data_IF_412318992012
#
_entry.id   IF_412318992012
#
_cell.length_a   1.000
_cell.length_b   1.000
_cell.length_c   1.000
_cell.angle_alpha   90.00
_cell.angle_beta   90.00
_cell.angle_gamma   90.00
#
_symmetry.space_group_name_H-M   'P 1'
#
loop_
_entity.id
_entity.type
_entity.pdbx_description
1 polymer ?
#
# COMPACT_ATOMS: atom_id res chain seq x y z
N UNK A 1 -23.46 -3.98 37.64
CA UNK A 1 -22.97 -4.81 36.88
C UNK A 1 -21.61 -4.70 36.40
N UNK A 2 -20.72 -5.63 36.71
CA UNK A 2 -19.27 -5.47 36.57
C UNK A 2 -19.50 -6.10 35.10
N UNK A 3 -19.12 -5.25 34.35
CA UNK A 3 -19.13 -5.62 32.47
C UNK A 3 -17.99 -6.59 32.66
N UNK A 4 -18.02 -7.96 32.27
CA UNK A 4 -16.48 -8.36 32.08
C UNK A 4 -15.71 -7.37 31.02
N UNK A 5 -14.69 -7.25 30.93
CA UNK A 5 -13.24 -7.17 30.23
C UNK A 5 -13.34 -7.96 29.31
N UNK A 6 -14.02 -8.17 28.14
CA UNK A 6 -13.72 -9.28 27.44
C UNK A 6 -12.58 -9.15 26.78
N UNK A 7 -11.39 -9.83 26.57
CA UNK A 7 -10.30 -10.07 26.63
C UNK A 7 -10.01 -10.97 25.29
N UNK A 8 -9.86 -9.89 24.24
CA UNK A 8 -9.88 -9.98 22.80
C UNK A 8 -8.49 -10.81 22.38
N UNK A 9 -9.03 -12.11 21.65
CA UNK A 9 -8.68 -13.53 21.51
C UNK A 9 -7.68 -13.67 20.35
N UNK A 10 -8.06 -12.81 19.43
CA UNK A 10 -7.58 -13.21 17.75
C UNK A 10 -7.09 -11.74 17.21
N UNK A 11 -6.17 -12.10 15.89
CA UNK A 11 -5.69 -10.64 15.19
C UNK A 11 -6.02 -11.36 13.87
N UNK A 12 -6.17 -10.13 13.41
CA UNK A 12 -6.40 -10.29 11.99
C UNK A 12 -5.96 -9.94 10.91
N UNK A 13 -5.43 -10.66 10.09
CA UNK A 13 -4.39 -10.18 8.91
C UNK A 13 -5.15 -10.37 7.50
N UNK A 14 -4.85 -8.70 6.94
CA UNK A 14 -5.36 -8.70 5.64
C UNK A 14 -4.36 -8.52 4.90
N UNK A 15 -4.04 -9.47 3.97
CA UNK A 15 -3.35 -10.34 2.67
C UNK A 15 -3.97 -9.37 1.72
N UNK A 16 -2.99 -8.59 0.60
CA UNK A 16 -3.48 -7.97 -0.53
C UNK A 16 -2.68 -8.42 -1.32
N UNK A 17 -3.00 -9.49 -2.12
CA UNK A 17 -1.89 -10.14 -3.39
C UNK A 17 -2.48 -9.22 -4.54
N UNK A 18 -1.68 -9.94 -5.32
CA UNK A 18 -1.97 -9.48 -7.09
C UNK A 18 -2.99 -9.82 -7.59
N UNK A 19 -3.48 -11.16 -7.12
CA UNK A 19 -5.18 -11.72 -7.79
C UNK A 19 -5.86 -11.57 -7.14
N UNK A 20 -5.98 -11.56 -5.34
CA UNK A 20 -6.85 -11.00 -4.57
C UNK A 20 -6.71 -10.50 -3.12
N UNK A 21 -7.55 -10.39 -2.12
CA UNK A 21 -7.79 -10.34 -1.31
C UNK A 21 -7.63 -11.20 -0.26
N UNK A 22 -7.20 -11.30 0.86
CA UNK A 22 -7.56 -12.62 1.55
C UNK A 22 -7.34 -12.02 3.54
N UNK A 23 -8.42 -12.42 4.26
CA UNK A 23 -8.64 -12.02 5.63
C UNK A 23 -8.49 -13.80 6.53
N UNK A 24 -7.43 -13.41 7.08
CA UNK A 24 -7.24 -14.29 8.20
C UNK A 24 -7.05 -14.06 9.56
N UNK A 25 -7.80 -15.05 9.97
CA UNK A 25 -7.85 -14.72 11.80
C UNK A 25 -6.77 -16.22 12.53
N UNK A 26 -6.16 -15.40 12.96
CA UNK A 26 -4.96 -16.09 14.21
C UNK A 26 -5.06 -15.97 15.63
N UNK A 27 -4.86 -17.56 16.20
CA UNK A 27 -5.40 -17.74 17.75
C UNK A 27 -4.02 -16.95 18.55
N UNK A 28 -3.92 -16.75 19.30
CA UNK A 28 -2.33 -16.16 20.63
C UNK A 28 -1.26 -17.34 19.97
N UNK A 29 -1.77 -18.49 19.52
CA UNK A 29 -0.61 -19.42 19.38
C UNK A 29 -0.33 -19.38 17.89
N UNK A 30 -0.33 -18.60 17.08
CA UNK A 30 -0.61 -18.43 15.13
C UNK A 30 -1.24 -19.31 14.77
N UNK A 31 -2.11 -20.17 15.44
CA UNK A 31 -3.08 -20.85 14.53
C UNK A 31 -3.73 -20.13 14.10
N UNK A 32 -3.88 -20.61 12.46
CA UNK A 32 -5.39 -20.29 11.51
C UNK A 32 -6.36 -20.76 12.32
N UNK A 33 -7.57 -19.50 12.73
CA UNK A 33 -8.79 -20.21 13.14
C UNK A 33 -9.79 -19.91 12.15
N UNK A 34 -9.99 -19.47 11.02
CA UNK A 34 -10.25 -18.93 9.93
C UNK A 34 -9.87 -18.29 8.86
N UNK A 35 -10.51 -18.40 7.34
CA UNK A 35 -9.69 -17.24 6.18
C UNK A 35 -10.87 -17.41 5.24
N UNK A 36 -10.84 -16.03 4.60
CA UNK A 36 -11.60 -16.17 3.50
C UNK A 36 -10.38 -15.52 2.35
N UNK A 37 -10.83 -15.56 1.30
CA UNK A 37 -10.25 -14.87 -0.11
C UNK A 37 -11.86 -13.99 -1.00
N UNK A 38 -11.02 -13.38 -1.42
CA UNK A 38 -11.80 -12.73 -3.07
C UNK A 38 -10.54 -12.80 -3.83
N UNK A 39 -11.05 -12.80 -5.54
CA UNK A 39 -10.37 -12.44 -6.69
C UNK A 39 -10.79 -11.07 -6.99
N UNK A 40 -10.30 -10.58 -7.62
CA UNK A 40 -11.16 -9.25 -8.41
C UNK A 40 -9.59 -8.99 -9.68
N UNK A 41 -10.43 -8.39 -10.09
CA UNK A 41 -10.82 -8.14 -11.69
C UNK A 41 -9.05 -7.64 -12.12
N UNK A 42 -8.32 -8.37 -12.96
CA UNK A 42 -7.19 -7.74 -13.54
C UNK A 42 -7.25 -6.19 -15.16
N UNK A 43 -6.44 -5.55 -15.22
CA UNK A 43 -7.25 -4.67 -16.55
C UNK A 43 -5.71 -4.54 -17.41
N UNK A 44 -5.87 -5.16 -18.55
CA UNK A 44 -4.94 -5.07 -19.29
C UNK A 44 -5.08 -3.86 -20.31
N UNK A 45 -4.80 -2.44 -20.23
CA UNK A 45 -5.25 -1.78 -21.62
C UNK A 45 -4.27 -1.87 -23.10
N UNK A 46 -3.45 -2.29 -22.68
CA UNK A 46 -2.46 -1.89 -23.83
C UNK A 46 -1.61 -3.34 -23.48
N UNK A 47 -0.80 -3.66 -24.35
CA UNK A 47 0.66 -4.36 -24.91
C UNK A 47 1.49 -4.16 -23.63
N UNK A 48 1.57 -5.12 -22.43
CA UNK A 48 3.12 -4.64 -21.35
C UNK A 48 2.39 -3.72 -20.17
N UNK A 49 0.57 -3.31 -20.38
CA UNK A 49 -0.03 -2.45 -19.07
C UNK A 49 -0.59 -4.08 -18.22
N UNK A 50 -0.74 -3.16 -17.00
CA UNK A 50 -1.00 -3.88 -16.08
C UNK A 50 -1.87 -3.08 -15.13
N UNK A 51 -3.22 -3.02 -14.85
CA UNK A 51 -4.05 -2.39 -13.98
C UNK A 51 -4.62 -2.88 -12.94
N UNK A 52 -5.10 -2.31 -11.94
CA UNK A 52 -6.10 -2.97 -11.27
C UNK A 52 -7.15 -1.68 -10.79
N UNK A 53 -8.41 -1.65 -10.33
CA UNK A 53 -9.55 -0.86 -10.05
C UNK A 53 -8.68 -1.02 -8.60
N UNK A 54 -8.43 0.58 -7.68
CA UNK A 54 -8.45 0.92 -6.43
C UNK A 54 -9.32 0.77 -5.72
N UNK A 55 -10.28 0.84 -6.22
CA UNK A 55 -11.89 0.51 -5.31
C UNK A 55 -12.36 -1.12 -5.35
N UNK A 56 -12.05 -1.80 -6.48
CA UNK A 56 -12.16 -3.80 -6.56
C UNK A 56 -10.93 -4.12 -5.42
N UNK A 57 -10.03 -2.93 -5.15
CA UNK A 57 -8.89 -3.89 -4.43
C UNK A 57 -9.39 -3.63 -3.13
N UNK A 58 -10.05 -2.11 -2.54
CA UNK A 58 -10.58 -1.80 -1.03
C UNK A 58 -12.16 -2.85 -0.84
N UNK A 59 -12.91 -2.72 -1.64
CA UNK A 59 -14.13 -3.66 -1.95
C UNK A 59 -13.60 -5.66 -1.71
N UNK A 60 -12.81 -6.27 -2.31
CA UNK A 60 -12.77 -7.52 -2.00
C UNK A 60 -12.12 -7.67 -0.95
N UNK A 61 -11.31 -6.85 -0.46
CA UNK A 61 -10.67 -6.67 1.13
C UNK A 61 -11.25 -6.59 2.13
N UNK A 62 -12.78 -5.87 1.77
CA UNK A 62 -13.90 -6.03 2.94
C UNK A 62 -14.73 -7.23 3.02
N UNK A 63 -14.85 -7.46 1.69
CA UNK A 63 -15.63 -9.10 1.84
C UNK A 63 -14.80 -10.08 1.91
N UNK A 64 -13.56 -9.95 1.99
CA UNK A 64 -13.12 -11.06 2.63
C UNK A 64 -13.06 -11.24 4.30
N UNK A 65 -12.93 -10.01 4.53
CA UNK A 65 -12.77 -9.93 6.31
C UNK A 65 -14.75 -9.87 6.43
N UNK A 66 -15.30 -9.66 5.74
CA UNK A 66 -16.96 -10.28 6.32
C UNK A 66 -16.99 -11.41 6.18
N UNK A 67 -16.60 -12.19 4.91
CA UNK A 67 -16.65 -13.37 5.20
C UNK A 67 -15.78 -14.63 5.99
N UNK A 68 -14.97 -13.63 6.46
CA UNK A 68 -13.69 -15.24 7.53
C UNK A 68 -14.88 -14.34 9.23
N UNK A 69 -15.28 -13.55 9.17
CA UNK A 69 -16.18 -13.45 10.60
C UNK A 69 -17.29 -14.30 10.49
N UNK A 70 -18.30 -14.72 8.98
CA UNK A 70 -19.57 -15.17 9.18
C UNK A 70 -19.40 -16.52 9.33
N UNK A 71 -17.70 -17.07 8.36
CA UNK A 71 -17.68 -18.60 8.14
C UNK A 71 -16.69 -18.93 9.64
N UNK A 72 -16.01 -18.13 10.13
CA UNK A 72 -15.27 -18.16 11.51
C UNK A 72 -16.32 -17.93 12.88
N UNK A 73 -17.60 -17.81 12.57
CA UNK A 73 -18.48 -17.24 13.69
C UNK A 73 -17.57 -16.21 14.86
N UNK A 74 -17.06 -15.70 14.24
CA UNK A 74 -15.61 -14.41 15.07
C UNK A 74 -16.65 -13.05 15.34
N UNK A 75 -16.47 -12.50 16.29
CA UNK A 75 -17.26 -11.53 16.21
C UNK A 75 -16.11 -10.23 16.66
N UNK A 76 -16.16 -9.13 16.07
CA UNK A 76 -15.27 -8.06 15.60
C UNK A 76 -14.60 -7.60 17.03
N UNK A 77 -15.27 -7.49 18.24
CA UNK A 77 -14.67 -7.40 19.37
C UNK A 77 -13.68 -8.61 20.01
N UNK A 78 -14.25 -10.03 19.20
CA UNK A 78 -12.62 -11.21 19.84
C UNK A 78 -11.82 -10.52 19.12
N UNK A 79 -10.92 -9.35 18.00
CA UNK A 79 -9.77 -9.18 17.29
C UNK A 79 -9.35 -8.06 18.49
N UNK A 80 -8.37 -8.36 18.59
CA UNK A 80 -7.15 -7.28 19.43
C UNK A 80 -6.46 -6.05 18.08
N UNK A 81 -6.02 -6.65 17.15
CA UNK A 81 -5.42 -5.80 16.02
C UNK A 81 -5.41 -6.08 14.63
N UNK A 82 -5.31 -5.67 13.47
CA UNK A 82 -5.42 -5.67 12.34
C UNK A 82 -3.94 -5.42 11.55
N UNK A 83 -3.11 -6.37 11.19
CA UNK A 83 -1.79 -7.06 10.38
C UNK A 83 -2.13 -6.50 9.36
N UNK A 84 -1.26 -5.93 8.15
CA UNK A 84 -1.71 -5.75 6.96
C UNK A 84 -0.17 -6.01 6.20
N UNK A 85 -0.24 -6.70 5.01
CA UNK A 85 0.58 -7.17 4.07
C UNK A 85 -0.29 -7.09 2.64
N UNK A 86 0.51 -6.75 2.00
CA UNK A 86 0.35 -6.50 0.30
C UNK A 86 1.56 -6.76 -0.88
N UNK A 87 0.71 -6.55 -2.37
CA UNK A 87 1.43 -6.54 -3.24
C UNK A 87 2.25 -5.16 -3.40
N UNK A 88 3.74 -5.18 -3.20
CA UNK A 88 4.75 -3.83 -2.84
C UNK A 88 4.62 -3.69 -4.84
N UNK A 89 5.13 -2.10 -5.07
CA UNK A 89 5.36 -1.41 -5.75
C UNK A 89 4.27 -0.96 -6.40
N UNK A 90 2.58 -1.65 -6.47
CA UNK A 90 1.55 -0.86 -7.36
C UNK A 90 1.34 -0.14 -6.82
N UNK A 91 1.00 1.22 -7.76
CA UNK A 91 0.92 1.95 -7.61
C UNK A 91 -0.28 2.69 -7.98
N UNK A 92 -1.08 4.05 -6.63
CA UNK A 92 -2.37 4.34 -6.38
C UNK A 92 -1.70 5.42 -6.28
N UNK A 93 -2.67 6.59 -6.37
CA UNK A 93 -2.91 8.35 -6.19
C UNK A 93 -4.35 8.10 -6.24
N UNK A 94 -4.47 9.12 -5.26
CA UNK A 94 -6.08 10.04 -4.62
C UNK A 94 -5.89 11.26 -4.75
N UNK A 95 -7.28 11.91 -5.03
CA UNK A 95 -7.58 12.78 -4.58
C UNK A 95 -7.93 13.10 -3.14
N UNK A 96 -7.30 13.95 -2.20
CA UNK A 96 -7.10 13.87 -0.60
C UNK A 96 -8.50 14.43 -0.07
N UNK A 97 -9.62 15.37 -0.55
CA UNK A 97 -10.92 15.83 -0.41
C UNK A 97 -11.68 15.11 -0.31
N UNK A 98 -11.58 14.13 -1.57
CA UNK A 98 -12.61 13.32 -2.13
C UNK A 98 -12.82 11.93 -2.12
N UNK A 99 -11.71 11.11 -1.30
CA UNK A 99 -10.87 10.20 -1.47
C UNK A 99 -10.58 9.17 -2.45
N UNK A 100 -11.10 9.80 -3.91
CA UNK A 100 -11.36 8.85 -5.08
C UNK A 100 -10.01 8.58 -5.79
N UNK A 101 -9.72 7.71 -5.81
CA UNK A 101 -8.35 7.32 -7.04
C UNK A 101 -8.77 8.42 -8.18
N UNK A 102 -7.57 8.98 -8.61
CA UNK A 102 -7.46 9.67 -9.87
C UNK A 102 -7.30 9.06 -11.15
N UNK A 103 -6.83 7.73 -11.04
CA UNK A 103 -6.11 7.02 -12.12
C UNK A 103 -6.52 5.44 -11.25
N UNK A 104 -6.40 4.21 -12.17
CA UNK A 104 -6.29 3.00 -11.82
C UNK A 104 -5.16 2.65 -11.37
N UNK A 105 -5.31 1.70 -10.30
CA UNK A 105 -3.31 1.52 -10.08
C UNK A 105 -2.47 0.47 -11.07
N UNK A 106 -2.01 1.57 -11.31
CA UNK A 106 -0.75 1.08 -11.93
C UNK A 106 0.21 -0.33 -11.69
N UNK A 107 0.16 -1.70 -11.81
CA UNK A 107 0.52 -2.91 -11.09
C UNK A 107 2.23 -3.30 -11.03
N UNK A 108 2.96 -3.90 -10.19
CA UNK A 108 4.36 -3.82 -10.50
C UNK A 108 4.49 -4.46 -11.53
N UNK A 109 4.25 -5.26 -12.30
CA UNK A 109 3.86 -5.64 -13.41
C UNK A 109 4.25 -5.04 -14.90
N UNK A 110 3.29 -3.77 -14.39
CA UNK A 110 3.01 -2.86 -15.78
C UNK A 110 4.46 -2.32 -16.49
N UNK A 111 4.63 -2.52 -17.51
CA UNK A 111 5.87 -2.33 -18.47
C UNK A 111 6.22 -0.74 -18.70
N UNK A 112 4.69 -0.01 -19.06
CA UNK A 112 4.36 1.38 -19.71
C UNK A 112 5.30 2.21 -19.63
N UNK A 113 6.73 1.76 -18.37
CA UNK A 113 7.34 3.44 -17.54
C UNK A 113 8.88 2.65 -18.36
N UNK A 114 9.19 1.77 -18.98
CA UNK A 114 10.00 1.31 -19.27
C UNK A 114 11.41 2.22 -20.26
N UNK A 115 10.30 3.05 -21.30
CA UNK A 115 11.01 4.00 -22.02
C UNK A 115 11.94 4.91 -21.27
N UNK A 116 10.75 5.61 -20.19
CA UNK A 116 11.60 6.47 -19.10
C UNK A 116 12.60 5.80 -17.82
N UNK A 117 12.66 4.27 -17.93
CA UNK A 117 13.75 3.87 -17.68
C UNK A 117 15.00 3.80 -17.95
N UNK A 118 14.60 3.81 -19.25
CA UNK A 118 15.96 3.83 -20.62
C UNK A 118 16.93 5.18 -20.27
N UNK A 119 15.71 6.54 -20.50
CA UNK A 119 16.08 7.22 -20.24
C UNK A 119 16.93 7.80 -19.07
N UNK A 120 16.11 7.37 -17.59
CA UNK A 120 17.27 7.90 -16.74
C UNK A 120 18.59 7.03 -16.49
N UNK A 121 18.48 5.87 -17.25
CA UNK A 121 19.96 5.45 -17.31
C UNK A 121 20.90 6.01 -18.30
N UNK A 122 20.56 6.49 -19.64
CA UNK A 122 20.69 7.82 -20.24
C UNK A 122 21.40 8.98 -19.52
N UNK A 123 20.76 8.94 -18.64
CA UNK A 123 20.97 10.69 -17.93
C UNK A 123 22.15 10.43 -17.02
N UNK A 124 22.57 8.96 -16.70
CA UNK A 124 23.44 8.72 -15.90
C UNK A 124 23.05 8.53 -14.17
N UNK A 125 22.33 7.66 -13.95
CA UNK A 125 21.49 8.83 -13.04
C UNK A 125 21.24 6.80 -11.74
N UNK A 126 22.04 6.00 -12.76
CA UNK A 126 22.28 4.38 -12.47
C UNK A 126 23.38 4.32 -11.32
N UNK A 127 24.00 4.96 -10.78
CA UNK A 127 25.13 4.70 -10.04
C UNK A 127 24.17 5.52 -8.82
N UNK A 128 23.62 6.76 -9.04
CA UNK A 128 23.16 7.33 -7.96
C UNK A 128 22.15 6.55 -7.44
N UNK A 129 20.95 5.83 -8.12
CA UNK A 129 19.95 4.84 -7.32
C UNK A 129 19.93 4.15 -6.74
N UNK A 130 21.01 2.99 -7.52
CA UNK A 130 22.01 2.20 -6.87
C UNK A 130 22.35 2.69 -5.53
N UNK A 131 23.32 3.41 -5.01
CA UNK A 131 23.78 3.90 -3.63
C UNK A 131 22.67 4.21 -2.74
N UNK A 132 21.66 5.18 -3.48
CA UNK A 132 20.45 5.82 -2.40
C UNK A 132 19.63 4.53 -1.93
N UNK A 133 19.14 3.87 -2.98
CA UNK A 133 18.07 2.80 -2.86
C UNK A 133 18.19 1.56 -2.65
N UNK A 134 19.51 1.13 -3.55
CA UNK A 134 19.60 -0.36 -2.89
C UNK A 134 19.33 -1.07 -4.64
N UNK A 135 18.38 -0.26 -5.73
CA UNK A 135 17.56 -0.92 -6.62
C UNK A 135 17.99 -0.76 -8.25
N UNK A 136 18.13 -1.44 -8.76
CA UNK A 136 18.01 -1.03 -10.47
C UNK A 136 17.36 -0.41 -10.94
N UNK A 137 17.41 0.49 -12.07
CA UNK A 137 16.44 0.89 -12.81
C UNK A 137 15.44 0.22 -13.35
N UNK A 138 14.13 -0.14 -13.34
CA UNK A 138 13.40 -0.71 -13.68
C UNK A 138 11.54 -0.20 -13.58
N UNK A 139 10.87 -0.48 -14.64
CA UNK A 139 9.69 -0.04 -14.71
C UNK A 139 8.56 -0.61 -13.24
N UNK A 140 9.45 -1.54 -12.42
CA UNK A 140 8.72 -2.18 -11.19
C UNK A 140 8.19 -1.37 -10.82
N UNK A 141 9.42 -0.64 -10.10
CA UNK A 141 9.20 0.17 -9.05
C UNK A 141 8.44 1.58 -9.36
N UNK A 142 8.22 2.30 -8.51
CA UNK A 142 6.64 2.88 -8.01
C UNK A 142 7.12 4.08 -8.36
N UNK A 143 8.15 4.96 -8.28
CA UNK A 143 8.67 5.91 -8.78
C UNK A 143 8.76 6.62 -10.38
N UNK A 144 9.04 5.98 -11.21
CA UNK A 144 8.42 6.34 -12.84
C UNK A 144 6.85 5.87 -13.31
N UNK A 145 5.76 5.17 -12.41
CA UNK A 145 4.44 4.96 -12.77
C UNK A 145 3.84 6.41 -11.68
N UNK A 146 4.36 6.74 -10.50
CA UNK A 146 3.82 8.19 -10.15
C UNK A 146 3.89 9.37 -10.99
N UNK A 147 5.44 9.44 -11.49
CA UNK A 147 5.83 10.37 -12.33
C UNK A 147 4.50 9.81 -13.84
N UNK A 148 4.73 8.85 -14.27
CA UNK A 148 3.78 8.93 -15.78
C UNK A 148 2.07 8.85 -15.05
N UNK A 149 1.74 8.84 -13.57
CA UNK A 149 0.06 9.39 -13.72
C UNK A 149 0.18 11.22 -13.74
N UNK A 150 1.32 11.58 -12.90
CA UNK A 150 1.49 12.83 -13.13
C UNK A 150 1.59 13.61 -14.08
N UNK A 151 2.12 12.76 -15.59
CA UNK A 151 2.32 13.23 -16.54
C UNK A 151 1.59 13.26 -17.64
N UNK A 152 0.29 12.37 -17.64
CA UNK A 152 -0.64 11.65 -18.62
C UNK A 152 -2.30 11.96 -17.95
N UNK A 153 -2.32 12.03 -16.98
CA UNK A 153 -3.61 11.65 -16.25
C UNK A 153 -4.04 13.28 -16.33
N UNK A 154 -4.98 13.88 -17.25
CA UNK A 154 -5.23 15.14 -16.71
C UNK A 154 -5.91 15.92 -15.39
N UNK A 155 -5.55 16.59 -14.75
CA UNK A 155 -5.30 17.14 -13.24
C UNK A 155 -4.79 16.60 -12.33
N UNK A 156 -4.58 15.46 -12.43
CA UNK A 156 -3.78 14.97 -11.37
C UNK A 156 -2.23 16.09 -11.04
N UNK A 157 -1.45 16.69 -11.96
CA UNK A 157 -0.46 16.99 -11.84
C UNK A 157 -0.87 18.54 -10.90
N UNK A 158 -1.85 19.43 -11.07
CA UNK A 158 -2.38 19.91 -10.40
C UNK A 158 -3.40 20.23 -9.75
N UNK A 159 -3.66 19.08 -8.97
CA UNK A 159 -4.26 18.15 -7.47
C UNK A 159 -2.71 18.44 -7.19
N UNK A 160 -1.39 17.68 -7.35
CA UNK A 160 0.14 17.60 -6.68
C UNK A 160 0.48 19.09 -6.24
N UNK A 161 0.37 19.99 -7.40
CA UNK A 161 1.04 21.45 -6.81
C UNK A 161 -0.36 21.97 -6.10
N UNK A 162 -1.41 21.48 -5.84
CA UNK A 162 -2.31 22.14 -4.87
C UNK A 162 -2.38 21.31 -3.69
N UNK A 163 -1.28 20.14 -3.38
CA UNK A 163 -0.99 19.69 -1.99
C UNK A 163 -2.56 18.74 -2.01
N UNK A 164 -3.51 18.60 -2.91
CA UNK A 164 -4.57 17.78 -2.53
C UNK A 164 -4.23 16.34 -3.14
N UNK A 165 -3.13 15.86 -3.97
CA UNK A 165 -3.50 14.56 -4.39
C UNK A 165 -2.30 13.89 -3.19
N UNK A 166 -2.64 12.60 -3.23
CA UNK A 166 -1.60 11.71 -2.65
C UNK A 166 -1.14 10.41 -3.34
N UNK A 167 -0.48 9.98 -2.76
CA UNK A 167 0.64 8.52 -3.42
C UNK A 167 0.47 7.41 -1.96
N UNK A 168 0.40 6.37 -2.70
CA UNK A 168 0.16 5.17 -1.88
C UNK A 168 0.68 4.02 -2.62
N UNK A 169 0.97 2.84 -2.02
CA UNK A 169 1.62 1.70 -2.31
C UNK A 169 0.13 1.05 -1.50
N UNK A 170 -0.43 -0.21 -2.01
CA UNK A 170 -1.88 -0.66 -1.75
C UNK A 170 -1.85 -0.80 0.14
N UNK A 171 -0.95 -0.95 0.75
CA UNK A 171 -1.24 -0.95 2.36
C UNK A 171 -1.77 0.73 2.70
N UNK A 172 -0.64 1.57 1.73
CA UNK A 172 -1.14 3.06 2.10
C UNK A 172 -2.61 3.42 1.71
N UNK A 173 -3.05 3.00 0.63
CA UNK A 173 -4.48 2.87 0.49
C UNK A 173 -5.03 2.30 1.71
N UNK A 174 -5.35 0.89 1.61
CA UNK A 174 -6.29 0.78 2.65
C UNK A 174 -5.92 1.20 3.92
N UNK A 175 -4.62 1.53 4.27
CA UNK A 175 -4.84 2.20 5.94
C UNK A 175 -5.22 3.63 5.33
N UNK A 176 -4.94 4.54 4.37
CA UNK A 176 -5.82 5.81 4.06
C UNK A 176 -7.46 5.36 4.46
N UNK A 177 -8.04 4.50 3.75
CA UNK A 177 -9.73 3.99 4.10
C UNK A 177 -10.32 3.58 5.67
N UNK A 178 -9.18 2.83 5.96
CA UNK A 178 -9.51 1.89 7.14
C UNK A 178 -9.45 3.26 8.19
N UNK A 179 -8.90 4.27 7.93
CA UNK A 179 -8.89 5.38 9.14
C UNK A 179 -9.67 6.61 8.58
N UNK A 180 -10.52 6.10 7.54
CA UNK A 180 -11.36 7.69 7.77
C UNK A 180 -10.45 8.72 6.83
N UNK A 181 -9.41 8.54 5.83
CA UNK A 181 -8.56 9.87 5.47
C UNK A 181 -7.86 10.28 6.58
N UNK A 182 -7.91 9.35 8.12
CA UNK A 182 -6.89 10.74 8.74
C UNK A 182 -5.50 10.06 8.69
N UNK A 183 -4.94 9.14 8.19
CA UNK A 183 -3.56 8.48 8.22
C UNK A 183 -3.04 8.52 6.84
N UNK A 184 -2.28 8.93 6.39
CA UNK A 184 -1.34 8.84 4.97
C UNK A 184 -0.03 8.14 5.64
N UNK A 185 -0.13 6.84 5.49
CA UNK A 185 1.57 6.18 6.04
C UNK A 185 1.92 5.50 4.92
N UNK A 186 3.32 4.79 5.40
CA UNK A 186 3.37 3.92 4.34
C UNK A 186 4.95 2.96 5.55
N UNK A 187 5.58 2.07 5.28
CA UNK A 187 6.74 1.32 6.06
C UNK A 187 7.86 1.62 5.49
N UNK A 188 8.79 1.35 5.60
CA UNK A 188 10.02 1.41 5.48
C UNK A 188 10.48 0.06 4.17
N UNK A 189 9.64 -0.92 4.34
CA UNK A 189 9.41 -1.90 2.99
C UNK A 189 9.07 -1.52 1.92
N UNK A 190 7.86 -0.89 2.00
CA UNK A 190 6.91 -0.83 0.93
C UNK A 190 7.38 0.71 0.77
N UNK A 191 8.02 2.02 1.01
CA UNK A 191 8.87 2.90 0.82
C UNK A 191 10.14 2.64 -0.26
N UNK A 192 11.23 1.75 0.37
CA UNK A 192 12.15 1.16 -0.47
C UNK A 192 12.11 0.58 -1.56
N UNK A 193 11.02 0.51 -2.06
CA UNK A 193 10.38 -0.37 -3.53
C UNK A 193 10.06 0.87 -4.40
N UNK A 194 10.14 2.09 -4.04
CA UNK A 194 9.89 3.04 -4.55
C UNK A 194 10.64 3.68 -5.68
N UNK A 195 12.22 3.35 -5.75
CA UNK A 195 12.98 4.21 -6.09
C UNK A 195 13.06 5.96 -5.67
N UNK A 196 12.39 6.08 -4.63
CA UNK A 196 12.36 7.58 -4.02
C UNK A 196 12.77 7.37 -2.55
N UNK A 197 13.11 6.69 -1.73
CA UNK A 197 13.36 5.86 -0.71
C UNK A 197 15.32 5.87 -0.19
N UNK A 198 15.89 6.83 0.58
CA UNK A 198 17.13 6.73 0.62
C UNK A 198 17.06 5.80 2.01
N UNK A 199 17.75 4.65 1.66
CA UNK A 199 17.88 3.14 2.28
C UNK A 199 18.55 3.20 3.78
N UNK A 200 19.86 4.76 3.55
CA UNK A 200 20.65 4.75 4.69
C UNK A 200 19.85 5.26 5.59
N UNK A 201 19.56 6.61 5.04
CA UNK A 201 18.71 7.50 5.89
C UNK A 201 17.40 7.43 6.19
N UNK A 202 16.61 6.65 6.00
CA UNK A 202 15.49 6.46 6.20
C UNK A 202 14.15 7.49 5.86
N UNK A 203 14.35 8.21 4.91
CA UNK A 203 14.13 9.14 4.29
C UNK A 203 13.37 9.34 2.53
N UNK A 204 12.70 9.33 2.70
CA UNK A 204 12.61 10.29 0.80
C UNK A 204 13.60 11.30 0.32
N UNK A 205 14.28 10.96 -0.69
CA UNK A 205 15.10 11.25 -1.93
C UNK A 205 14.41 12.33 -2.17
N UNK A 206 15.15 13.82 -2.07
CA UNK A 206 14.92 15.06 -2.60
C UNK A 206 15.13 14.80 -4.23
N UNK A 207 16.51 14.67 -4.11
CA UNK A 207 17.52 14.70 -5.24
C UNK A 207 16.26 13.76 -6.40
N UNK A 208 16.20 12.54 -6.25
CA UNK A 208 14.87 11.70 -6.93
C UNK A 208 13.80 12.11 -7.43
N UNK A 209 13.04 12.64 -6.27
CA UNK A 209 11.72 13.56 -6.17
C UNK A 209 12.06 14.70 -7.48
N UNK A 210 13.07 15.65 -6.73
CA UNK A 210 13.33 16.20 -7.98
C UNK A 210 13.46 16.27 -9.63
N UNK A 211 14.42 15.53 -9.53
CA UNK A 211 14.60 14.52 -10.78
C UNK A 211 13.74 14.22 -11.44
N UNK A 212 13.06 13.28 -10.79
CA UNK A 212 11.36 12.68 -11.86
C UNK A 212 10.11 13.70 -11.68
N UNK A 213 10.75 14.91 -10.70
CA UNK A 213 9.65 16.14 -10.85
C UNK A 213 8.11 15.38 -10.11
N UNK A 214 8.54 14.57 -8.95
CA UNK A 214 7.36 14.66 -7.92
C UNK A 214 7.51 15.13 -6.63
N UNK A 215 6.41 16.39 -6.37
CA UNK A 215 6.18 17.19 -5.48
C UNK A 215 5.83 16.00 -3.74
N UNK A 216 7.01 16.31 -3.11
CA UNK A 216 7.23 15.70 -2.11
C UNK A 216 6.21 15.62 -1.12
N UNK A 217 4.76 16.73 -0.98
CA UNK A 217 3.83 16.40 -0.76
C UNK A 217 2.60 15.58 -0.87
N UNK A 218 2.84 14.90 -1.57
CA UNK A 218 2.37 13.50 -1.89
C UNK A 218 2.56 12.62 -1.91
N UNK A 219 3.95 12.27 -1.10
CA UNK A 219 4.44 10.86 -0.18
C UNK A 219 3.88 10.72 1.06
N UNK A 220 3.35 9.83 1.42
CA UNK A 220 3.46 9.07 2.42
C UNK A 220 4.71 9.22 3.82
N UNK A 221 3.89 9.92 5.01
CA UNK A 221 4.70 9.78 6.00
C UNK A 221 5.41 8.18 6.44
N UNK A 222 6.77 7.72 6.74
CA UNK A 222 7.19 6.85 6.35
C UNK A 222 7.90 6.22 7.96
N UNK A 223 7.25 5.15 8.35
CA UNK A 223 7.69 4.28 9.46
C UNK A 223 8.03 2.95 9.84
N UNK A 224 8.30 2.47 11.14
CA UNK A 224 8.66 1.31 11.04
C UNK A 224 7.85 0.31 11.02
N UNK A 225 7.81 -0.70 10.17
CA UNK A 225 6.54 -1.89 10.04
C UNK A 225 6.12 -2.53 11.12
N UNK A 226 7.24 -2.45 11.95
CA UNK A 226 6.31 -2.95 13.49
C UNK A 226 5.71 -1.68 14.26
N UNK A 227 4.36 -1.32 13.69
CA UNK A 227 4.38 0.13 14.91
C UNK A 227 2.73 -0.03 14.63
N UNK A 228 1.81 0.57 15.31
CA UNK A 228 0.67 1.44 15.46
C UNK A 228 0.79 2.51 14.32
N UNK A 229 -0.25 2.39 13.84
CA UNK A 229 -0.10 3.33 12.36
C UNK A 229 -1.83 4.50 12.76
N UNK A 230 -2.72 3.59 13.63
CA UNK A 230 -3.71 4.64 13.90
C UNK A 230 -5.15 3.32 14.34
N UNK A 231 -6.21 3.77 14.04
CA UNK A 231 -7.35 3.24 14.34
C UNK A 231 -8.84 2.83 13.38
N UNK A 232 -9.34 1.94 13.27
CA UNK A 232 -10.34 1.91 11.94
C UNK A 232 -11.73 2.66 12.67
N UNK A 233 -11.71 3.49 11.51
CA UNK A 233 -12.52 4.62 11.46
C UNK A 233 -14.33 3.98 11.88
N UNK A 234 -14.99 4.81 12.64
CA UNK A 234 -16.23 4.26 12.63
C UNK A 234 -17.12 3.78 11.59
N UNK A 235 -18.03 2.84 11.65
CA UNK A 235 -19.16 2.84 10.34
C UNK A 235 -18.09 1.51 9.13
N UNK A 236 -16.34 1.55 9.35
CA UNK A 236 -16.12 0.74 8.55
C UNK A 236 -15.87 -0.93 8.59
N UNK A 237 -16.92 -2.01 8.28
CA UNK A 237 -17.12 -3.24 8.46
C UNK A 237 -16.82 -3.65 9.74
N UNK A 238 -17.32 -2.79 10.87
CA UNK A 238 -17.90 -3.34 12.40
C UNK A 238 -16.47 -3.36 13.03
N UNK A 239 -15.39 -2.42 12.63
CA UNK A 239 -14.24 -3.11 13.26
C UNK A 239 -13.57 -1.55 13.81
N UNK A 240 -14.82 -1.28 14.10
CA UNK A 240 -14.64 0.21 14.66
C UNK A 240 -13.47 0.49 15.97
N UNK A 241 -12.51 1.65 16.12
CA UNK A 241 -11.63 1.46 17.38
C UNK A 241 -10.29 0.40 17.34
N UNK A 242 -10.33 -0.41 16.86
CA UNK A 242 -9.25 -1.64 16.11
C UNK A 242 -8.14 -0.62 16.10
N UNK A 243 -6.59 -1.32 16.90
CA UNK A 243 -5.51 -0.55 16.40
C UNK A 243 -5.19 -1.29 15.06
N UNK A 244 -4.69 -0.79 13.71
CA UNK A 244 -4.40 -0.77 12.69
C UNK A 244 -2.80 -1.55 13.34
N UNK A 245 -1.78 -2.37 13.18
CA UNK A 245 -0.70 -2.75 12.71
C UNK A 245 -0.51 -2.72 11.96
N UNK A 246 0.83 -2.46 10.83
CA UNK A 246 1.45 -2.87 10.07
C UNK A 246 2.41 -4.26 10.48
N UNK A 247 2.63 -5.52 9.92
CA UNK A 247 3.48 -6.56 10.32
C UNK A 247 3.97 -7.09 8.98
N UNK A 248 4.46 -6.36 8.80
CA UNK A 248 5.66 -7.74 7.54
C UNK A 248 7.18 -7.34 7.13
N UNK A 249 7.57 -7.35 7.77
CA UNK A 249 9.08 -8.28 7.10
C UNK A 249 8.06 -9.64 6.37
N UNK A 250 8.38 -9.18 4.91
CA UNK A 250 8.10 -10.26 4.14
C UNK A 250 9.60 -11.23 4.60
N UNK A 251 9.23 -13.16 4.02
CA UNK A 251 10.31 -13.54 4.33
C UNK A 251 11.20 -13.45 3.28
N UNK A 252 10.76 -12.75 1.80
CA UNK A 252 11.75 -12.42 0.85
C UNK A 252 12.62 -11.05 1.28
N UNK A 253 12.14 -10.08 2.13
CA UNK A 253 12.84 -8.87 2.71
C UNK A 253 14.13 -9.35 2.66
N UNK A 254 14.16 -10.24 3.97
CA UNK A 254 15.18 -11.36 4.40
C UNK A 254 16.52 -11.97 3.30
N UNK A 255 16.04 -11.85 2.05
CA UNK A 255 16.69 -12.44 1.19
C UNK A 255 17.82 -12.00 0.19
N UNK A 256 17.21 -10.19 0.06
CA UNK A 256 17.51 -9.55 -0.89
C UNK A 256 18.99 -8.61 -0.15
N UNK A 257 19.26 -8.87 1.11
CA UNK A 257 19.94 -7.80 1.56
C UNK A 257 21.52 -8.79 1.98
N UNK A 258 22.15 -9.53 0.53
CA UNK A 258 23.27 -10.02 0.90
C UNK A 258 23.73 -9.22 -0.42
#
# INVERSE_FOLDING_TARGET
MKGRIQVAKYVLALDQGTTSSRAIVFDKKGNIVAKAQKEFDQIYPAAGWVEHDPMEILFSQFQAVTSVFASGGIKPEDIAAIGITNQRETTIMWDRETGKPVYNAIVWQCRRTAELCEQIKADGMEEYIKDKTGLVIDAYFSGTKIKWILDNVPGARALAEADQLLFGTVETWLIWNLTGGRVHITDYSNASRTMLFDVDNLCWDEKMCEYLNIPMSILPEVKPSSMVYGKVAGGIIGLEDLCLLYTSPSPRDGATSR
#
